data_IF_640666601097
#
_entry.id   IF_640666601097
#
_cell.length_a   1.000
_cell.length_b   1.000
_cell.length_c   1.000
_cell.angle_alpha   90.00
_cell.angle_beta   90.00
_cell.angle_gamma   90.00
#
_symmetry.space_group_name_H-M   'P 1'
#
loop_
_entity.id
_entity.type
_entity.pdbx_description
1 polymer ?
#
# COMPACT_ATOMS: atom_id res chain seq x y z
N UNK A 1 -7.84 1.37 -13.51
CA UNK A 1 -7.00 2.01 -12.39
C UNK A 1 -6.02 1.26 -12.38
N UNK A 2 -4.55 2.20 -12.74
CA UNK A 2 -3.16 1.57 -12.17
C UNK A 2 -2.17 2.13 -11.26
N UNK A 3 -1.27 1.51 -10.76
CA UNK A 3 -0.48 2.12 -9.75
C UNK A 3 0.48 2.92 -9.62
N UNK A 4 0.51 3.97 -8.77
CA UNK A 4 1.93 5.16 -9.30
C UNK A 4 3.43 4.50 -9.62
N UNK A 5 3.53 3.72 -8.80
CA UNK A 5 4.82 2.74 -9.51
C UNK A 5 5.19 3.02 -10.87
N UNK A 6 4.16 2.91 -11.85
CA UNK A 6 4.49 3.36 -13.25
C UNK A 6 5.06 4.62 -13.40
N UNK A 7 4.91 5.90 -12.55
CA UNK A 7 5.57 6.64 -13.31
C UNK A 7 6.24 7.53 -12.05
N UNK A 8 6.85 6.66 -11.14
CA UNK A 8 7.89 6.76 -10.05
C UNK A 8 8.72 6.18 -11.03
N UNK A 9 8.92 4.89 -11.31
CA UNK A 9 9.68 4.00 -11.91
C UNK A 9 10.77 4.95 -13.10
N UNK A 10 10.68 6.06 -13.63
CA UNK A 10 11.21 6.88 -14.52
C UNK A 10 12.18 7.66 -13.72
N UNK A 11 12.81 7.31 -12.26
CA UNK A 11 13.92 7.57 -11.88
C UNK A 11 14.86 7.10 -11.10
N UNK A 12 14.57 5.60 -11.26
CA UNK A 12 15.33 4.87 -10.96
C UNK A 12 15.59 4.69 -9.01
N UNK A 13 14.88 5.14 -8.36
CA UNK A 13 15.55 5.59 -7.15
C UNK A 13 13.81 5.17 -6.41
N UNK A 14 13.16 4.52 -6.89
CA UNK A 14 11.75 3.79 -6.05
C UNK A 14 11.51 2.27 -6.69
N UNK A 15 10.70 1.99 -5.58
CA UNK A 15 10.15 0.52 -5.93
C UNK A 15 9.76 0.70 -7.63
N UNK A 16 10.54 -0.28 -8.28
CA UNK A 16 10.27 -0.33 -10.06
C UNK A 16 9.01 -1.57 -10.00
N UNK A 17 9.48 -2.53 -8.99
CA UNK A 17 8.99 -4.25 -9.55
C UNK A 17 8.48 -4.67 -8.26
N UNK A 18 9.29 -3.78 -7.44
CA UNK A 18 8.95 -4.61 -5.84
C UNK A 18 10.13 -5.03 -4.91
N UNK A 19 10.32 -5.97 -6.25
CA UNK A 19 11.41 -7.00 -5.53
C UNK A 19 12.79 -6.59 -5.45
N UNK A 20 13.47 -5.71 -6.56
CA UNK A 20 14.39 -5.06 -6.10
C UNK A 20 15.01 -4.37 -5.03
N UNK A 21 13.60 -3.73 -4.65
CA UNK A 21 14.29 -2.96 -3.11
C UNK A 21 14.01 -4.22 -1.82
N UNK A 22 14.19 -5.14 -2.05
CA UNK A 22 14.81 -6.48 -1.42
C UNK A 22 15.82 -6.89 -1.46
N UNK A 23 16.37 -6.73 -2.53
CA UNK A 23 17.47 -7.65 -3.22
C UNK A 23 18.55 -6.72 -3.20
N UNK A 24 20.03 -7.24 -2.50
CA UNK A 24 21.10 -6.78 -2.00
C UNK A 24 21.95 -6.29 -3.26
N UNK A 25 22.74 -5.19 -3.96
CA UNK A 25 22.99 -4.06 -3.01
C UNK A 25 22.29 -2.97 -3.10
N UNK A 26 20.81 -3.03 -3.85
CA UNK A 26 19.78 -2.26 -4.28
C UNK A 26 19.05 -1.92 -2.96
N UNK A 27 18.34 -2.87 -1.91
CA UNK A 27 17.96 -2.83 -1.04
C UNK A 27 18.01 -1.70 0.11
N UNK A 28 19.72 -1.78 0.69
CA UNK A 28 20.15 -0.98 1.59
C UNK A 28 20.33 0.09 0.95
N UNK A 29 20.80 0.16 -0.37
CA UNK A 29 21.07 1.80 -1.45
C UNK A 29 19.31 2.52 -0.95
N UNK A 30 18.75 1.77 -1.40
CA UNK A 30 16.95 2.65 -1.56
C UNK A 30 16.87 2.77 -0.01
N UNK A 31 16.74 2.48 0.65
CA UNK A 31 16.41 2.91 2.36
C UNK A 31 17.70 4.19 2.62
N UNK A 32 18.40 4.03 2.16
CA UNK A 32 19.50 5.65 2.35
C UNK A 32 19.15 6.99 1.77
N UNK A 33 18.05 6.67 0.67
CA UNK A 33 17.86 7.98 -0.65
C UNK A 33 17.06 8.78 0.18
N UNK A 34 16.91 9.75 -0.66
CA UNK A 34 15.93 11.03 -0.37
C UNK A 34 14.90 10.79 -1.53
N UNK A 35 13.47 10.19 -0.79
CA UNK A 35 12.66 10.50 -2.10
C UNK A 35 12.68 11.05 -2.40
N UNK A 36 12.60 12.80 -2.10
CA UNK A 36 11.50 14.03 -2.57
C UNK A 36 12.11 14.01 -4.12
N UNK A 37 13.45 13.74 -4.69
CA UNK A 37 13.61 14.14 -5.83
C UNK A 37 12.37 13.26 -6.95
N UNK A 38 12.24 11.70 -6.71
CA UNK A 38 11.85 11.08 -7.46
C UNK A 38 10.32 11.59 -7.40
N UNK A 39 9.70 12.04 -6.28
CA UNK A 39 8.27 12.22 -6.02
C UNK A 39 7.82 13.65 -6.48
N UNK A 40 9.31 14.47 -6.23
CA UNK A 40 9.45 15.73 -7.78
C UNK A 40 8.78 15.49 -9.02
N UNK A 41 9.68 14.47 -9.86
CA UNK A 41 9.30 14.06 -10.94
C UNK A 41 8.15 13.33 -11.40
N UNK A 42 7.41 12.55 -10.44
CA UNK A 42 6.25 12.29 -10.20
C UNK A 42 4.93 13.13 -10.74
N UNK A 43 5.19 13.96 -9.72
CA UNK A 43 4.26 15.17 -9.19
C UNK A 43 4.17 15.95 -10.86
N UNK A 44 5.39 16.84 -11.79
CA UNK A 44 5.51 16.87 -12.73
C UNK A 44 4.52 15.97 -14.15
N UNK A 45 4.51 14.87 -13.80
CA UNK A 45 4.11 13.72 -14.74
C UNK A 45 2.43 13.92 -14.46
N UNK A 46 2.26 13.96 -13.34
CA UNK A 46 1.10 14.34 -12.59
C UNK A 46 0.06 15.68 -13.30
N UNK A 47 1.02 16.94 -13.00
CA UNK A 47 1.19 18.14 -13.50
C UNK A 47 0.47 18.10 -15.38
N UNK A 48 1.62 17.12 -15.96
CA UNK A 48 1.59 17.09 -17.52
C UNK A 48 -0.14 16.24 -17.98
N UNK A 49 -0.56 14.88 -17.10
CA UNK A 49 -1.23 14.16 -17.18
C UNK A 49 -2.76 15.16 -17.15
N UNK A 50 -2.54 16.23 -15.70
CA UNK A 50 -3.93 17.54 -15.33
C UNK A 50 -3.96 18.01 -16.44
N UNK A 51 -2.82 18.47 -16.77
CA UNK A 51 -2.98 19.44 -18.65
C UNK A 51 -3.74 18.79 -19.42
N UNK A 52 -2.96 17.82 -20.10
CA UNK A 52 -3.82 16.89 -21.02
C UNK A 52 -5.03 16.88 -20.72
N UNK A 53 -5.51 15.98 -19.72
CA UNK A 53 -7.34 15.31 -18.98
C UNK A 53 -7.50 16.57 -17.88
N UNK A 54 -7.85 17.41 -17.82
CA UNK A 54 -8.30 17.96 -16.45
C UNK A 54 -9.27 17.47 -15.71
N UNK A 55 -8.95 17.25 -14.23
CA UNK A 55 -10.07 16.66 -13.41
C UNK A 55 -10.42 17.17 -12.30
N UNK A 56 -11.29 16.77 -11.69
CA UNK A 56 -11.09 17.86 -10.35
C UNK A 56 -10.52 16.98 -8.81
N UNK A 57 -10.23 15.98 -8.76
CA UNK A 57 -9.50 15.11 -7.73
C UNK A 57 -9.02 14.05 -8.37
N UNK A 58 -7.68 13.71 -7.85
CA UNK A 58 -6.78 12.73 -7.89
C UNK A 58 -7.09 11.53 -7.42
N UNK A 59 -7.51 10.06 -7.87
CA UNK A 59 -7.33 9.34 -6.86
C UNK A 59 -5.94 7.97 -7.33
N UNK A 60 -5.34 8.19 -6.35
CA UNK A 60 -4.12 7.69 -6.74
C UNK A 60 -3.59 6.29 -5.60
N UNK A 61 -2.68 5.53 -6.15
CA UNK A 61 -2.54 5.06 -5.36
C UNK A 61 -1.19 3.87 -5.45
N UNK A 62 -0.18 3.65 -4.75
CA UNK A 62 0.66 2.61 -4.61
C UNK A 62 0.85 2.61 -2.86
N UNK A 63 1.53 0.61 -2.56
CA UNK A 63 1.86 0.79 -1.17
C UNK A 63 3.34 1.02 -1.19
N UNK A 64 3.99 1.66 -2.50
CA UNK A 64 5.13 2.28 -2.40
C UNK A 64 5.38 4.02 -1.41
N UNK A 65 3.96 4.43 -1.48
CA UNK A 65 3.91 5.40 -0.67
C UNK A 65 3.99 5.73 0.70
N UNK A 66 4.22 4.57 1.08
CA UNK A 66 4.32 4.02 3.08
C UNK A 66 6.04 4.24 2.80
N UNK A 67 6.94 4.39 1.71
CA UNK A 67 8.00 5.05 2.40
C UNK A 67 8.35 6.41 1.85
N UNK A 68 7.49 7.39 1.66
CA UNK A 68 7.54 8.86 1.07
C UNK A 68 6.01 9.40 1.11
N UNK A 69 5.33 9.08 2.56
CA UNK A 69 4.44 9.93 3.16
C UNK A 69 4.68 11.41 3.20
N UNK A 70 6.21 11.80 3.81
CA UNK A 70 6.30 12.81 4.04
C UNK A 70 6.69 14.28 2.65
N UNK A 71 7.09 12.76 1.81
CA UNK A 71 7.23 13.63 0.45
C UNK A 71 5.78 14.60 -0.47
N UNK A 72 4.79 13.06 0.34
CA UNK A 72 3.08 13.63 -0.33
C UNK A 72 2.79 14.78 0.60
N UNK A 73 2.80 15.29 1.29
CA UNK A 73 2.52 15.97 2.23
C UNK A 73 3.22 17.48 1.97
N UNK A 74 4.65 17.25 1.56
CA UNK A 74 5.38 18.01 1.14
C UNK A 74 5.00 18.67 0.02
N UNK A 75 4.96 17.66 -1.26
CA UNK A 75 4.46 18.41 -2.40
C UNK A 75 3.19 18.61 -2.54
N UNK A 76 2.10 17.80 -1.88
CA UNK A 76 0.42 18.15 -1.96
C UNK A 76 0.36 18.44 -1.02
N UNK A 77 -0.08 19.64 -0.81
CA UNK A 77 0.35 19.89 0.85
C UNK A 77 -1.67 19.59 1.16
N UNK A 78 -2.69 19.38 -0.03
CA UNK A 78 -3.76 19.29 0.24
C UNK A 78 -4.65 18.21 -0.09
N UNK A 79 -3.37 16.96 -0.29
CA UNK A 79 -3.64 15.23 -0.41
C UNK A 79 -4.30 14.96 0.88
N UNK A 80 -5.10 13.79 1.16
CA UNK A 80 -5.75 12.94 1.91
C UNK A 80 -5.33 11.67 1.52
N UNK A 81 -4.80 11.37 2.68
CA UNK A 81 -3.93 9.90 2.87
C UNK A 81 -5.01 8.62 3.04
N UNK A 82 -5.50 7.69 2.86
CA UNK A 82 -6.07 6.56 3.32
C UNK A 82 -4.49 5.42 3.09
N UNK A 83 -4.69 4.86 4.50
CA UNK A 83 -3.83 3.58 4.92
C UNK A 83 -4.82 2.65 5.34
N UNK A 84 -4.57 0.75 4.47
CA UNK A 84 -5.50 0.13 4.64
C UNK A 84 -4.57 -0.66 5.62
N UNK A 85 -5.27 -1.65 6.56
CA UNK A 85 -4.45 -2.19 7.13
C UNK A 85 -5.20 -3.27 6.97
N UNK A 86 -4.50 -4.80 6.81
CA UNK A 86 -4.50 -6.16 6.75
C UNK A 86 -4.03 -6.96 7.62
N UNK A 87 -4.52 -8.05 8.06
CA UNK A 87 -3.90 -9.59 8.67
C UNK A 87 -2.42 -9.44 8.11
N UNK A 88 -1.23 -9.30 8.65
CA UNK A 88 0.29 -9.47 8.61
C UNK A 88 0.45 -11.48 7.46
N UNK A 89 -0.12 -12.06 8.39
CA UNK A 89 -0.11 -13.15 8.08
C UNK A 89 -0.46 -13.75 6.64
N UNK A 90 -1.21 -13.02 6.33
CA UNK A 90 -1.91 -12.82 4.61
C UNK A 90 -1.56 -12.04 3.85
N UNK A 91 -0.75 -10.32 4.58
CA UNK A 91 0.35 -9.97 3.26
C UNK A 91 1.60 -10.39 2.96
N UNK A 92 1.77 -10.74 4.09
CA UNK A 92 3.44 -11.47 3.93
C UNK A 92 3.27 -12.65 2.96
N UNK A 93 2.51 -13.92 3.04
CA UNK A 93 2.40 -14.91 2.17
C UNK A 93 1.68 -14.58 0.74
N UNK A 94 0.89 -13.05 0.25
CA UNK A 94 0.66 -12.99 -0.69
C UNK A 94 1.45 -12.22 -1.44
N UNK A 95 2.39 -11.61 -0.62
CA UNK A 95 3.35 -10.60 -1.48
C UNK A 95 4.43 -11.68 -1.66
N UNK A 96 4.96 -12.50 -0.84
CA UNK A 96 6.05 -13.62 -1.36
C UNK A 96 5.15 -14.27 -2.68
N UNK A 97 4.11 -14.58 -3.11
CA UNK A 97 3.88 -15.33 -4.05
C UNK A 97 3.56 -14.51 -5.24
N UNK A 98 3.35 -12.95 -4.32
CA UNK A 98 3.38 -12.10 -6.10
C UNK A 98 4.40 -11.65 -6.50
N UNK A 99 5.58 -11.78 -5.44
CA UNK A 99 7.21 -11.62 -5.98
C UNK A 99 8.11 -12.99 -6.70
N UNK A 100 7.16 -13.55 -6.02
CA UNK A 100 7.82 -15.18 -6.78
C UNK A 100 6.97 -14.93 -8.56
N UNK A 101 5.96 -14.64 -8.68
CA UNK A 101 5.51 -15.01 -9.66
C UNK A 101 6.07 -14.05 -10.74
N UNK A 102 6.70 -12.80 -10.02
CA UNK A 102 7.84 -11.63 -11.02
C UNK A 102 9.00 -12.08 -11.44
N UNK A 103 9.37 -13.33 -10.33
CA UNK A 103 10.76 -13.95 -10.64
C UNK A 103 10.73 -15.38 -11.36
N UNK A 104 9.68 -15.48 -12.63
CA UNK A 104 9.64 -16.68 -13.16
C UNK A 104 11.24 -16.59 -13.65
N UNK A 105 11.53 -17.79 -13.89
CA UNK A 105 12.59 -18.15 -14.67
C UNK A 105 14.00 -17.95 -14.07
N UNK A 106 13.86 -17.16 -12.98
CA UNK A 106 14.92 -16.97 -11.83
C UNK A 106 15.21 -18.49 -10.75
N UNK A 107 16.49 -18.63 -10.46
CA UNK A 107 16.38 -20.03 -9.00
C UNK A 107 16.78 -19.05 -7.90
N UNK A 108 16.01 -19.12 -7.16
CA UNK A 108 16.07 -18.36 -6.05
C UNK A 108 15.39 -19.54 -4.74
N UNK A 109 15.83 -19.49 -3.89
CA UNK A 109 15.83 -19.87 -2.26
C UNK A 109 14.52 -19.57 -1.54
N UNK A 110 13.33 -20.15 -2.11
CA UNK A 110 11.94 -19.93 -1.20
C UNK A 110 11.79 -20.07 0.26
N UNK A 111 12.93 -20.78 0.67
CA UNK A 111 13.11 -20.73 2.32
C UNK A 111 13.99 -19.30 3.12
N UNK A 112 14.35 -18.89 2.29
CA UNK A 112 15.02 -17.66 2.32
C UNK A 112 14.22 -16.55 1.99
N UNK A 113 13.41 -16.51 0.59
CA UNK A 113 12.98 -15.43 0.32
C UNK A 113 11.40 -14.93 1.43
N UNK A 114 10.92 -15.34 2.26
CA UNK A 114 9.62 -15.15 3.05
C UNK A 114 10.59 -14.03 3.77
N UNK A 115 11.93 -14.41 4.95
CA UNK A 115 11.88 -13.45 5.54
C UNK A 115 12.76 -12.27 5.25
N UNK A 116 13.09 -12.39 4.16
CA UNK A 116 13.53 -10.80 3.35
C UNK A 116 11.83 -10.40 2.96
N UNK A 117 11.20 -10.87 2.39
CA UNK A 117 9.48 -10.19 2.41
C UNK A 117 9.28 -9.42 3.68
N UNK A 118 9.21 -10.59 4.64
CA UNK A 118 8.42 -10.50 6.15
C UNK A 118 9.48 -8.93 6.42
N UNK A 119 10.62 -9.02 6.24
CA UNK A 119 11.37 -8.01 6.84
C UNK A 119 11.21 -6.66 6.33
N UNK A 120 11.09 -7.09 4.55
CA UNK A 120 10.96 -5.72 3.57
C UNK A 120 9.47 -4.63 4.09
N UNK A 121 8.48 -5.76 4.48
CA UNK A 121 6.78 -5.16 4.61
C UNK A 121 7.31 -4.82 5.71
N UNK A 122 7.54 -4.95 6.94
CA UNK A 122 7.81 -4.49 8.45
C UNK A 122 8.19 -3.09 8.28
N UNK A 123 9.45 -3.02 7.71
CA UNK A 123 10.36 -1.85 7.58
C UNK A 123 9.78 -0.83 7.02
N UNK A 124 8.37 -1.39 5.74
CA UNK A 124 7.94 -0.37 5.00
C UNK A 124 6.60 0.13 6.09
N UNK A 125 6.22 0.01 6.88
CA UNK A 125 5.34 0.11 7.77
C UNK A 125 5.81 0.85 9.11
N UNK A 126 7.07 0.40 9.74
CA UNK A 126 7.87 1.09 10.29
C UNK A 126 8.40 2.70 9.78
N UNK A 127 9.15 2.99 8.52
CA UNK A 127 9.34 4.08 7.68
C UNK A 127 7.82 4.92 7.84
N UNK A 128 6.63 4.54 7.27
CA UNK A 128 5.19 4.93 7.82
C UNK A 128 5.16 5.90 8.91
N UNK A 129 4.92 5.15 9.83
CA UNK A 129 5.02 4.96 11.42
C UNK A 129 5.82 6.13 11.71
N UNK A 130 7.02 6.72 11.23
CA UNK A 130 7.77 7.33 11.72
C UNK A 130 7.80 8.90 11.18
N UNK A 131 7.36 8.82 9.71
CA UNK A 131 6.86 9.76 9.18
C UNK A 131 5.26 10.53 8.93
N UNK A 132 4.43 9.24 9.97
CA UNK A 132 3.16 10.07 10.38
C UNK A 132 3.58 10.77 11.48
N UNK A 133 4.95 10.92 12.35
CA UNK A 133 4.73 11.97 13.69
C UNK A 133 5.08 13.48 12.83
N UNK A 134 5.19 13.41 11.98
CA UNK A 134 5.59 14.93 11.97
C UNK A 134 4.23 15.50 10.36
N UNK A 135 3.20 14.44 10.13
CA UNK A 135 1.87 14.71 9.09
C UNK A 135 0.92 14.67 10.59
N UNK A 136 0.02 15.77 10.03
CA UNK A 136 -1.15 15.94 10.57
C UNK A 136 -1.83 15.26 10.81
N UNK A 137 -2.51 14.48 11.77
CA UNK A 137 -3.40 12.79 11.98
C UNK A 137 -4.52 13.42 11.00
N UNK A 138 -4.97 14.82 11.08
CA UNK A 138 -6.91 14.76 10.23
C UNK A 138 -6.14 14.43 8.76
N UNK A 139 -5.00 14.48 7.94
CA UNK A 139 -4.47 13.75 6.41
C UNK A 139 -4.77 12.61 6.50
N UNK A 140 -4.44 11.44 7.57
CA UNK A 140 -4.90 9.60 7.56
C UNK A 140 -5.63 9.91 7.53
N UNK A 141 -6.49 8.57 7.03
CA UNK A 141 -7.45 7.88 7.41
C UNK A 141 -7.13 6.43 7.29
N UNK A 142 -7.19 5.93 8.95
CA UNK A 142 -6.51 4.22 8.76
C UNK A 142 -7.53 3.65 8.76
N UNK A 143 -7.60 2.53 7.55
CA UNK A 143 -9.06 2.05 7.25
C UNK A 143 -8.53 0.39 7.61
N UNK A 144 -9.50 -0.61 8.17
CA UNK A 144 -9.29 -2.19 8.15
C UNK A 144 -9.89 -2.53 6.90
N UNK A 145 -9.10 -3.52 6.13
CA UNK A 145 -9.71 -4.28 4.68
C UNK A 145 -10.82 -4.96 5.25
N UNK A 146 -10.96 -5.87 6.36
CA UNK A 146 -12.37 -6.48 6.89
C UNK A 146 -13.43 -5.79 6.77
N UNK A 147 -13.23 -4.19 7.34
CA UNK A 147 -14.64 -3.19 7.19
C UNK A 147 -15.00 -2.89 5.77
N UNK A 148 -13.82 -3.24 5.17
CA UNK A 148 -14.00 -2.77 3.51
C UNK A 148 -15.18 -3.66 2.77
N UNK A 149 -14.43 -4.96 2.99
CA UNK A 149 -15.05 -6.30 2.79
C UNK A 149 -16.56 -6.11 2.77
N UNK A 150 -16.72 -5.89 3.90
CA UNK A 150 -18.09 -6.24 4.48
C UNK A 150 -18.88 -4.95 4.64
N UNK A 151 -18.32 -3.74 4.20
CA UNK A 151 -19.46 -2.79 4.13
C UNK A 151 -18.67 -1.82 3.20
N UNK A 152 -18.59 -2.11 1.61
CA UNK A 152 -17.36 -1.18 0.83
C UNK A 152 -17.93 0.59 1.18
N UNK A 153 -19.39 0.44 0.43
CA UNK A 153 -20.26 1.82 0.55
C UNK A 153 -20.03 2.58 1.66
N UNK A 154 -20.12 2.28 2.95
CA UNK A 154 -19.61 2.60 3.98
C UNK A 154 -18.49 2.75 4.43
N UNK A 155 -17.54 2.41 3.66
CA UNK A 155 -16.07 2.75 3.95
C UNK A 155 -15.94 4.07 2.83
N UNK A 156 -16.68 4.11 1.87
CA UNK A 156 -16.30 5.12 1.19
C UNK A 156 -16.87 6.24 1.81
N UNK A 157 -18.22 6.22 2.50
CA UNK A 157 -18.83 7.06 3.36
C UNK A 157 -17.84 8.01 4.39
N UNK A 158 -17.56 6.62 5.00
CA UNK A 158 -16.36 7.06 5.92
C UNK A 158 -14.84 8.08 5.42
N UNK A 159 -14.58 7.78 4.15
CA UNK A 159 -13.45 8.45 3.83
C UNK A 159 -13.70 9.55 3.39
N UNK A 160 -15.30 10.26 3.13
CA UNK A 160 -15.40 11.42 1.94
C UNK A 160 -15.67 11.79 3.21
N UNK A 161 -16.44 11.51 5.10
CA UNK A 161 -17.03 12.46 6.10
C UNK A 161 -15.69 13.06 6.68
N UNK A 162 -14.51 11.58 6.34
CA UNK A 162 -13.59 12.29 7.48
C UNK A 162 -12.48 13.53 6.49
N UNK A 163 -12.45 12.98 5.01
CA UNK A 163 -11.94 14.41 4.22
C UNK A 163 -12.92 15.76 4.00
N UNK A 164 -13.77 15.58 4.55
CA UNK A 164 -15.05 16.66 4.17
C UNK A 164 -15.20 16.64 2.71
N UNK A 165 -15.10 15.82 1.90
CA UNK A 165 -15.29 15.78 0.67
C UNK A 165 -17.14 15.72 0.49
N UNK A 166 -17.72 16.51 -0.28
CA UNK A 166 -19.19 16.30 -0.20
C UNK A 166 -19.30 14.87 -1.55
N UNK A 167 -20.04 14.51 -0.68
CA UNK A 167 -20.94 12.96 -1.04
C UNK A 167 -22.38 13.10 -1.90
N UNK A 168 -22.51 13.28 -3.07
CA UNK A 168 -23.92 13.34 -3.44
C UNK A 168 -24.79 11.93 -3.44
N UNK A 169 -25.96 11.95 -3.45
CA UNK A 169 -26.90 10.88 -3.54
C UNK A 169 -26.88 10.16 -5.16
N UNK A 170 -26.08 10.38 -6.09
CA UNK A 170 -26.15 10.25 -7.19
C UNK A 170 -24.75 9.37 -7.35
N UNK A 171 -23.74 10.03 -6.42
CA UNK A 171 -22.51 9.43 -6.14
C UNK A 171 -22.21 8.49 -5.59
N UNK A 172 -22.96 8.12 -4.23
CA UNK A 172 -23.17 7.32 -3.55
C UNK A 172 -24.12 5.72 -4.25
N UNK A 173 -24.97 6.11 -4.90
CA UNK A 173 -25.56 5.43 -5.48
C UNK A 173 -24.77 4.43 -6.57
N UNK A 174 -23.72 5.29 -7.51
CA UNK A 174 -22.74 4.58 -8.17
C UNK A 174 -22.26 3.89 -7.65
N UNK A 175 -21.64 4.16 -6.28
CA UNK A 175 -21.00 3.32 -5.56
C UNK A 175 -21.68 2.10 -5.30
N UNK A 176 -23.10 1.56 -4.71
CA UNK A 176 -23.71 0.91 -4.62
C UNK A 176 -24.15 0.33 -5.68
N UNK A 177 -24.18 0.68 -7.12
CA UNK A 177 -24.32 -0.13 -8.00
C UNK A 177 -23.16 -0.89 -8.33
N UNK A 178 -22.12 -0.50 -8.28
CA UNK A 178 -20.66 -0.91 -8.21
C UNK A 178 -20.92 -2.66 -7.46
N UNK A 179 -20.92 -1.83 -6.11
CA UNK A 179 -20.87 -2.86 -5.54
C UNK A 179 -21.55 -4.40 -5.19
N UNK A 180 -23.22 -4.21 -5.71
CA UNK A 180 -24.16 -4.75 -6.35
C UNK A 180 -23.78 -5.20 -7.22
N UNK A 181 -22.92 -4.85 -8.56
CA UNK A 181 -22.14 -5.98 -9.54
C UNK A 181 -21.11 -6.46 -9.61
N UNK A 182 -20.42 -6.23 -8.39
CA UNK A 182 -18.92 -6.82 -7.93
C UNK A 182 -19.25 -7.77 -6.41
N UNK A 183 -20.16 -8.52 -6.65
CA UNK A 183 -19.93 -9.06 -4.80
C UNK A 183 -18.36 -10.05 -4.92
N UNK A 184 -17.74 -9.20 -3.31
CA UNK A 184 -16.79 -9.93 -2.90
C UNK A 184 -16.65 -11.17 -2.30
N UNK A 185 -15.58 -11.99 -2.38
CA UNK A 185 -15.67 -13.26 -2.40
C UNK A 185 -14.98 -14.11 -3.24
N UNK A 186 -14.95 -13.93 -4.85
CA UNK A 186 -14.60 -14.65 -6.04
C UNK A 186 -13.31 -14.95 -5.73
N UNK A 187 -12.01 -14.57 -5.17
CA UNK A 187 -10.94 -14.86 -4.70
C UNK A 187 -11.01 -16.00 -3.51
N UNK A 188 -10.76 -17.24 -3.96
CA UNK A 188 -11.01 -17.94 -2.82
C UNK A 188 -10.15 -17.57 -1.62
N UNK A 189 -10.32 -18.53 -0.49
CA UNK A 189 -9.50 -18.56 0.76
C UNK A 189 -8.10 -19.26 0.12
N UNK A 190 -7.05 -18.15 0.09
CA UNK A 190 -6.06 -18.53 -0.57
C UNK A 190 -5.36 -19.36 0.71
N UNK A 191 -5.37 -20.49 0.80
CA UNK A 191 -4.22 -21.79 1.37
C UNK A 191 -3.07 -20.68 1.75
N UNK A 192 -3.02 -20.16 2.74
CA UNK A 192 -1.29 -19.70 3.15
C UNK A 192 -0.66 -20.67 3.58
N UNK A 193 0.20 -20.79 2.73
CA UNK A 193 1.50 -21.87 2.25
C UNK A 193 2.80 -21.31 3.26
N UNK A 194 2.76 -20.55 4.41
CA UNK A 194 3.63 -19.64 5.49
C UNK A 194 4.97 -20.52 5.14
N UNK A 195 5.23 -22.32 5.56
CA UNK A 195 5.82 -23.13 5.56
C UNK A 195 6.77 -23.25 3.99
N UNK A 196 6.08 -22.96 3.19
CA UNK A 196 7.30 -22.85 1.49
C UNK A 196 7.97 -21.93 1.62
N UNK A 197 7.80 -20.59 2.55
CA UNK A 197 8.85 -19.62 2.54
C UNK A 197 9.08 -19.36 3.79
N UNK A 198 9.24 -20.40 4.09
CA UNK A 198 10.12 -20.90 5.42
C UNK A 198 10.03 -20.00 6.90
N UNK A 199 8.75 -19.50 6.40
CA UNK A 199 8.19 -18.52 7.53
C UNK A 199 7.06 -19.51 8.72
N UNK A 200 7.26 -19.10 9.74
CA UNK A 200 6.14 -19.52 10.82
C UNK A 200 5.08 -18.44 11.42
N UNK A 201 3.66 -18.68 12.06
CA UNK A 201 2.88 -17.52 12.21
C UNK A 201 3.31 -16.97 13.24
N UNK A 202 3.87 -17.42 14.19
CA UNK A 202 4.79 -17.08 15.51
C UNK A 202 5.97 -15.82 14.69
N UNK A 203 6.41 -16.23 14.05
CA UNK A 203 7.44 -15.08 13.48
C UNK A 203 7.00 -13.94 12.76
N UNK A 204 5.92 -13.89 12.43
CA UNK A 204 5.08 -12.61 12.00
C UNK A 204 4.66 -12.31 12.69
N UNK A 205 3.52 -12.73 13.55
CA UNK A 205 3.13 -12.28 15.04
C UNK A 205 4.01 -11.37 15.36
N UNK A 206 5.29 -12.28 16.14
CA UNK A 206 6.60 -11.21 16.76
C UNK A 206 7.00 -10.27 15.72
N UNK A 207 7.44 -10.23 14.90
CA UNK A 207 7.59 -8.95 13.40
C UNK A 207 6.50 -7.93 13.40
N UNK A 208 5.73 -8.41 13.36
CA UNK A 208 4.70 -7.57 13.29
C UNK A 208 3.50 -7.00 14.48
N UNK A 209 3.92 -7.52 15.95
CA UNK A 209 3.32 -7.13 16.88
C UNK A 209 2.87 -5.52 17.40
N UNK A 210 3.95 -4.63 16.81
CA UNK A 210 3.74 -3.05 17.01
C UNK A 210 2.77 -2.50 16.18
N UNK A 211 2.25 -3.38 14.76
CA UNK A 211 1.65 -3.02 14.16
C UNK A 211 0.09 -3.38 14.51
N UNK A 212 0.56 -4.68 14.92
CA UNK A 212 -1.06 -5.60 14.89
C UNK A 212 -1.48 -4.40 16.51
N UNK A 213 -1.07 -4.30 17.68
CA UNK A 213 -1.19 -3.49 18.76
C UNK A 213 -1.68 -2.20 18.36
N UNK A 214 -1.10 -1.58 17.50
CA UNK A 214 -1.10 -0.12 17.29
C UNK A 214 -2.39 0.13 16.32
N UNK A 215 -2.78 -0.74 15.61
CA UNK A 215 -3.73 -0.88 14.28
C UNK A 215 -5.17 -1.38 14.87
N UNK A 216 -4.99 -2.22 15.82
CA UNK A 216 -5.87 -3.36 16.57
C UNK A 216 -6.47 -4.25 15.20
N UNK A 217 -5.49 -4.90 14.06
CA UNK A 217 -5.50 -5.48 13.10
C UNK A 217 -5.43 -7.05 13.47
N UNK A 218 -7.03 -7.30 13.03
CA UNK A 218 -7.60 -8.81 13.18
C UNK A 218 -6.48 -9.77 12.47
N UNK A 219 -6.45 -10.89 13.47
CA UNK A 219 -5.48 -11.89 13.18
C UNK A 219 -6.50 -13.48 13.26
N UNK A 220 -7.95 -13.04 12.86
CA UNK A 220 -9.10 -14.09 13.07
C UNK A 220 -9.47 -13.76 12.00
#
# INVERSE_FOLDING_TARGET
PEECIHLLNHTFQDVQFGVETMMEPYGAWFQQQDHLPSYRYYADILRMLQWQRPGERWLLKTPAHLWALDCLVQLFPDCSIVITHRNPLECVTSYASMMESMLIGRDFDRQQFGAVVMEYLARKVEASLRQREQIDPARILDLQFNDFIADGVGTARKIYSHFHLPMSGEVEQCFQNYADAHPMGKHGKHDYRLEEYGLTEQQIRDRFAFYIERFNVPMA
#
